data_IF_912278946164
#
_entry.id   IF_912278946164
#
_cell.length_a   1.000
_cell.length_b   1.000
_cell.length_c   1.000
_cell.angle_alpha   90.00
_cell.angle_beta   90.00
_cell.angle_gamma   90.00
#
_symmetry.space_group_name_H-M   'P 1'
#
loop_
_entity.id
_entity.type
_entity.pdbx_description
1 polymer ?
#
# COMPACT_ATOMS: atom_id res chain seq x y z
N UNK A 1 3.26 12.73 6.56
CA UNK A 1 2.61 11.02 6.59
C UNK A 1 2.18 10.93 7.80
N UNK A 2 1.42 10.21 8.63
CA UNK A 2 1.51 10.17 10.18
C UNK A 2 0.51 8.74 9.63
N UNK A 3 1.46 7.94 10.04
CA UNK A 3 1.09 6.08 9.92
C UNK A 3 2.15 5.58 10.97
N UNK A 4 1.33 4.33 10.97
CA UNK A 4 1.73 3.07 11.69
C UNK A 4 2.88 2.85 10.69
N UNK A 5 4.18 2.60 10.51
CA UNK A 5 4.57 1.96 9.36
C UNK A 5 5.41 0.67 9.87
N UNK A 6 5.18 -0.54 9.16
CA UNK A 6 6.00 -1.91 9.58
C UNK A 6 6.45 -2.03 8.28
N UNK A 7 7.69 -1.89 8.23
CA UNK A 7 8.58 -2.47 7.57
C UNK A 7 9.21 -3.12 7.70
N UNK A 8 10.18 -4.24 6.23
CA UNK A 8 11.60 -4.78 6.30
C UNK A 8 12.80 -4.38 7.17
N UNK A 9 13.23 -5.46 8.20
CA UNK A 9 14.32 -4.90 8.79
C UNK A 9 15.80 -4.71 7.89
N UNK A 10 15.57 -5.01 6.39
CA UNK A 10 16.72 -4.67 5.96
C UNK A 10 16.21 -4.67 4.23
N UNK A 11 16.88 -4.01 3.22
CA UNK A 11 16.33 -3.63 1.82
C UNK A 11 15.03 -2.64 1.76
N UNK A 12 14.93 -2.65 0.30
CA UNK A 12 14.00 -1.43 0.08
C UNK A 12 12.88 -0.97 0.69
N UNK A 13 12.76 -0.19 1.44
CA UNK A 13 11.30 0.05 2.16
C UNK A 13 10.47 0.80 0.95
N UNK A 14 8.83 -0.12 0.92
CA UNK A 14 8.29 0.64 0.09
C UNK A 14 8.79 1.97 -1.12
N UNK A 15 9.61 1.40 -1.91
CA UNK A 15 9.90 1.85 -2.86
C UNK A 15 11.34 2.92 -2.46
N UNK A 16 12.14 3.14 -1.42
CA UNK A 16 12.92 3.99 -1.14
C UNK A 16 13.89 3.26 -1.16
N UNK A 17 15.25 3.77 -1.20
CA UNK A 17 16.75 3.43 -2.23
C UNK A 17 17.34 3.01 -0.76
N UNK A 18 16.84 3.56 0.42
CA UNK A 18 17.66 3.59 1.93
C UNK A 18 17.30 2.57 2.22
N UNK A 19 18.39 1.87 3.77
CA UNK A 19 17.98 0.78 3.90
C UNK A 19 17.10 1.03 5.49
N UNK A 20 16.12 0.73 5.54
CA UNK A 20 15.31 0.96 6.87
C UNK A 20 15.38 0.08 8.55
N UNK A 21 15.13 -0.04 8.92
CA UNK A 21 15.24 -0.76 10.39
C UNK A 21 14.09 -0.91 10.56
N UNK A 22 12.95 -1.70 10.14
CA UNK A 22 11.66 -1.63 10.30
C UNK A 22 11.67 -2.96 11.41
N UNK A 23 10.02 -2.77 11.67
CA UNK A 23 9.71 -3.92 12.64
C UNK A 23 9.40 -5.78 12.29
N UNK A 24 9.35 -5.96 10.79
CA UNK A 24 8.62 -7.04 10.40
C UNK A 24 10.22 -8.11 10.66
N UNK A 25 9.60 -9.20 11.15
CA UNK A 25 10.11 -9.98 11.11
C UNK A 25 10.57 -11.04 9.79
N UNK A 26 9.12 -11.21 9.47
CA UNK A 26 9.06 -12.04 7.64
C UNK A 26 8.30 -11.24 7.12
N UNK A 27 8.68 -10.92 5.74
CA UNK A 27 8.49 -10.71 4.52
C UNK A 27 6.91 -11.04 4.36
N UNK A 28 6.07 -10.96 4.76
CA UNK A 28 4.62 -10.97 4.05
C UNK A 28 4.77 -11.60 2.51
N UNK A 29 4.14 -12.93 1.94
CA UNK A 29 3.64 -13.14 0.58
C UNK A 29 2.27 -13.02 0.29
N UNK A 30 1.96 -12.37 -1.05
CA UNK A 30 0.93 -12.40 -1.36
C UNK A 30 0.63 -14.38 -2.07
N UNK A 31 -0.28 -15.08 -1.98
CA UNK A 31 -1.44 -14.77 -1.25
C UNK A 31 -2.04 -14.94 0.48
N UNK A 32 -0.73 -15.16 1.32
CA UNK A 32 -0.88 -15.98 2.41
C UNK A 32 -0.42 -15.74 3.35
N UNK A 33 -1.54 -14.08 3.69
CA UNK A 33 -1.12 -13.05 4.48
C UNK A 33 -2.43 -12.48 5.31
N UNK A 34 -2.70 -12.65 6.59
CA UNK A 34 -3.49 -11.44 6.83
C UNK A 34 -3.23 -10.51 8.16
N UNK A 35 -3.93 -9.33 8.38
CA UNK A 35 -3.61 -8.26 8.83
C UNK A 35 -4.61 -8.27 9.76
N UNK A 36 -4.35 -8.30 11.01
CA UNK A 36 -5.60 -7.61 12.28
C UNK A 36 -5.57 -6.53 13.35
N UNK A 37 -5.93 -5.88 13.16
CA UNK A 37 -5.71 -4.55 14.51
C UNK A 37 -7.38 -4.17 14.67
N UNK A 38 -7.26 -3.41 15.57
CA UNK A 38 -8.51 -2.91 16.47
C UNK A 38 -7.94 -1.03 15.93
N UNK A 39 -8.57 -0.74 15.50
CA UNK A 39 -8.78 0.98 14.81
C UNK A 39 -9.99 1.81 15.86
N UNK A 40 -9.55 3.07 16.06
CA UNK A 40 -10.48 3.89 16.63
C UNK A 40 -9.54 5.54 16.08
N UNK A 41 -10.85 6.12 15.06
CA UNK A 41 -10.32 7.49 14.30
C UNK A 41 -11.12 8.25 15.08
N UNK A 42 -10.54 9.23 15.99
CA UNK A 42 -11.25 10.33 16.87
C UNK A 42 -11.35 11.27 15.67
N UNK A 43 -10.29 12.08 14.91
CA UNK A 43 -10.19 12.89 13.89
C UNK A 43 -9.25 12.43 13.14
N UNK A 44 -9.55 12.89 11.45
CA UNK A 44 -9.49 12.93 10.48
C UNK A 44 -8.59 13.67 9.91
N UNK A 45 -7.89 14.61 10.00
CA UNK A 45 -7.08 15.29 9.41
C UNK A 45 -7.15 16.49 8.55
N UNK A 46 -8.19 16.73 8.52
CA UNK A 46 -8.87 17.93 7.74
C UNK A 46 -9.80 17.44 6.72
N UNK A 47 -10.00 18.35 5.39
CA UNK A 47 -11.06 17.66 4.47
C UNK A 47 -10.23 17.13 3.33
N UNK A 48 -8.57 17.28 2.83
CA UNK A 48 -7.92 17.18 1.75
C UNK A 48 -7.14 15.28 2.58
N UNK A 49 -7.50 15.46 3.38
CA UNK A 49 -6.57 14.21 4.02
C UNK A 49 -6.79 12.89 3.99
N UNK A 50 -6.20 12.14 3.68
CA UNK A 50 -6.54 10.41 2.95
C UNK A 50 -5.94 9.59 4.67
N UNK A 51 -6.81 9.14 4.27
CA UNK A 51 -7.03 8.01 5.78
C UNK A 51 -6.78 6.59 5.30
N UNK A 52 -6.10 6.44 5.46
CA UNK A 52 -5.03 4.29 5.04
C UNK A 52 -5.87 4.00 5.65
N UNK A 53 -6.59 2.87 5.58
CA UNK A 53 -6.71 2.08 6.29
C UNK A 53 -6.02 0.48 6.36
N UNK A 54 -5.45 0.18 4.89
CA UNK A 54 -4.20 -0.31 4.55
C UNK A 54 -3.45 0.06 4.02
N UNK A 55 -2.33 0.60 3.61
CA UNK A 55 -1.25 0.65 2.64
C UNK A 55 -0.19 -1.04 2.49
N UNK A 56 -0.22 -1.16 1.44
CA UNK A 56 1.04 -2.19 1.32
C UNK A 56 1.92 -1.51 0.37
N UNK A 57 3.16 -1.99 0.78
CA UNK A 57 4.44 -1.10 -0.30
C UNK A 57 5.59 -2.60 -0.18
N UNK A 58 5.98 -2.11 -1.88
CA UNK A 58 6.95 -3.25 -2.58
C UNK A 58 7.58 -2.65 -3.73
N UNK A 59 8.18 -4.17 -4.59
CA UNK A 59 9.18 -3.63 -5.58
C UNK A 59 9.17 -4.33 -5.79
N UNK A 60 9.18 -4.13 -7.62
CA UNK A 60 9.40 -5.67 -8.51
C UNK A 60 9.28 -4.73 -10.05
N UNK A 61 10.37 -5.47 -10.83
CA UNK A 61 10.10 -4.84 -12.30
C UNK A 61 9.17 -5.00 -13.33
N UNK A 62 8.39 -4.38 -14.35
CA UNK A 62 7.57 -5.39 -15.03
C UNK A 62 7.85 -6.40 -15.74
N UNK A 63 9.05 -6.93 -15.64
CA UNK A 63 9.12 -8.32 -16.08
C UNK A 63 8.62 -9.17 -15.35
N UNK A 64 8.19 -8.91 -13.94
CA UNK A 64 8.38 -9.73 -12.68
C UNK A 64 9.83 -10.22 -12.23
N UNK A 65 10.77 -9.95 -12.43
CA UNK A 65 12.01 -9.87 -11.45
C UNK A 65 11.88 -8.80 -10.36
N UNK A 66 12.31 -9.26 -9.30
CA UNK A 66 12.64 -8.23 -8.10
C UNK A 66 13.54 -7.31 -8.47
N UNK A 67 13.19 -6.01 -7.41
CA UNK A 67 14.02 -4.50 -7.43
C UNK A 67 15.71 -5.37 -7.34
N UNK A 68 16.08 -4.14 -8.21
CA UNK A 68 17.66 -4.37 -7.79
C UNK A 68 18.60 -2.84 -7.89
N UNK A 69 17.90 -1.56 -7.64
CA UNK A 69 18.04 -0.91 -6.99
C UNK A 69 18.55 0.14 -8.70
N UNK A 70 17.82 -0.51 -9.59
CA UNK A 70 17.94 0.29 -11.04
C UNK A 70 16.70 1.27 -11.05
N UNK A 71 16.92 2.40 -11.36
CA UNK A 71 15.81 3.71 -11.01
C UNK A 71 14.91 3.45 -12.27
N UNK A 72 15.64 2.74 -12.98
CA UNK A 72 14.70 3.25 -14.96
C UNK A 72 13.79 1.51 -14.71
N UNK A 73 14.25 0.84 -14.67
CA UNK A 73 13.49 -0.40 -14.62
C UNK A 73 12.83 -1.01 -13.25
N UNK A 74 12.98 -0.44 -11.93
CA UNK A 74 12.45 -0.94 -10.52
C UNK A 74 11.45 0.14 -10.78
N UNK A 75 9.88 -0.39 -10.34
CA UNK A 75 8.78 0.24 -9.66
C UNK A 75 8.40 -0.42 -8.50
N UNK A 76 8.10 0.85 -8.24
CA UNK A 76 7.47 0.59 -6.82
C UNK A 76 6.10 0.53 -6.22
N UNK A 77 5.14 -0.34 -5.56
CA UNK A 77 4.19 -0.54 -5.79
C UNK A 77 2.94 -0.28 -4.44
N UNK A 78 2.37 -0.01 -4.61
CA UNK A 78 1.29 0.43 -3.85
C UNK A 78 -0.11 -0.33 -3.95
N UNK A 79 -0.41 -0.79 -2.95
CA UNK A 79 -2.35 -0.94 -2.85
C UNK A 79 -2.77 -0.81 -1.12
N UNK A 80 -3.67 0.76 -1.60
CA UNK A 80 -4.09 1.73 -0.93
C UNK A 80 -5.78 1.79 -0.82
N UNK A 81 -6.06 1.49 0.76
CA UNK A 81 -7.18 1.66 0.73
C UNK A 81 -7.97 2.93 1.54
N UNK A 82 -8.61 3.90 0.89
CA UNK A 82 -8.95 4.71 1.74
C UNK A 82 -10.60 4.84 2.39
N UNK A 83 -10.30 5.23 3.36
CA UNK A 83 -12.01 5.07 3.87
C UNK A 83 -12.39 6.57 4.61
N UNK A 84 -11.78 7.33 4.47
CA UNK A 84 -12.27 8.36 4.73
C UNK A 84 -13.77 8.87 3.73
N UNK A 85 -14.87 9.13 4.08
CA UNK A 85 -16.44 9.02 3.27
C UNK A 85 -16.37 10.24 2.34
N UNK A 86 -15.59 11.23 2.85
CA UNK A 86 -15.45 12.74 1.72
C UNK A 86 -14.70 12.96 0.31
N UNK A 87 -13.47 11.74 0.53
CA UNK A 87 -12.69 11.68 -0.26
C UNK A 87 -13.23 11.03 -1.17
N UNK A 88 -12.95 11.27 -2.67
CA UNK A 88 -13.17 10.65 -3.74
C UNK A 88 -11.86 10.40 -4.41
N UNK A 89 -11.18 9.08 -4.79
CA UNK A 89 -10.01 9.09 -5.62
C UNK A 89 -9.62 10.33 -6.35
N UNK A 90 -8.49 9.87 -5.81
CA UNK A 90 -7.44 11.29 -7.07
C UNK A 90 -7.64 11.37 -8.71
N UNK A 91 -7.92 9.99 -8.92
CA UNK A 91 -8.26 10.26 -10.18
C UNK A 91 -9.13 9.17 -10.77
N UNK A 92 -10.39 9.36 -10.92
CA UNK A 92 -12.07 8.59 -11.41
C UNK A 92 -11.69 8.31 -12.54
N UNK A 93 -11.15 7.09 -12.82
CA UNK A 93 -11.76 5.71 -13.73
C UNK A 93 -13.10 5.35 -13.52
N UNK A 94 -14.36 5.97 -14.32
CA UNK A 94 -15.51 5.67 -14.09
C UNK A 94 -15.06 3.83 -14.52
N UNK A 95 -15.00 3.15 -13.81
CA UNK A 95 -15.63 2.26 -13.09
C UNK A 95 -16.57 1.73 -12.37
N UNK A 96 -17.52 1.05 -12.24
CA UNK A 96 -18.22 0.56 -11.13
C UNK A 96 -17.44 0.25 -9.65
N UNK A 97 -16.12 -0.06 -9.52
CA UNK A 97 -15.40 -0.50 -8.85
C UNK A 97 -14.41 1.26 -9.08
N UNK A 98 -14.09 2.20 -7.44
CA UNK A 98 -13.18 3.00 -7.60
C UNK A 98 -11.65 2.41 -7.30
N UNK A 99 -10.96 2.58 -8.55
CA UNK A 99 -9.36 1.98 -8.41
C UNK A 99 -8.81 3.21 -9.35
N UNK A 100 -7.86 4.12 -8.70
CA UNK A 100 -7.02 5.46 -9.64
C UNK A 100 -5.87 4.29 -9.36
N UNK A 101 -4.98 4.91 -10.44
CA UNK A 101 -3.64 4.01 -10.94
C UNK A 101 -3.32 5.37 -11.09
N UNK A 102 -1.95 5.41 -10.27
CA UNK A 102 -0.68 6.40 -10.40
C UNK A 102 0.24 5.24 -11.61
N UNK A 103 0.37 5.58 -12.35
CA UNK A 103 1.49 5.25 -13.71
C UNK A 103 1.40 4.25 -13.48
N UNK A 104 1.50 3.00 -14.49
CA UNK A 104 1.66 1.97 -15.01
C UNK A 104 3.15 1.61 -15.36
N UNK A 105 3.88 2.67 -16.00
CA UNK A 105 5.15 2.49 -16.51
C UNK A 105 6.74 2.52 -15.99
N UNK A 106 7.83 2.17 -16.20
CA UNK A 106 8.40 2.37 -15.97
C UNK A 106 9.04 3.33 -16.36
N UNK A 107 10.70 4.36 -16.20
CA UNK A 107 11.36 5.16 -16.64
C UNK A 107 12.62 4.94 -17.97
N UNK A 108 12.27 3.64 -18.16
CA UNK A 108 12.79 3.32 -19.78
C UNK A 108 11.97 3.69 -21.20
N UNK A 109 10.81 4.35 -20.69
CA UNK A 109 10.18 4.78 -21.87
C UNK A 109 9.08 5.79 -21.22
N UNK A 110 9.40 6.91 -20.60
CA UNK A 110 8.59 8.00 -20.01
C UNK A 110 7.80 8.92 -21.24
N UNK A 111 6.30 8.94 -21.09
CA UNK A 111 5.40 9.61 -21.90
C UNK A 111 5.63 11.22 -21.68
N UNK A 112 6.02 11.98 -22.85
CA UNK A 112 5.46 13.17 -22.83
C UNK A 112 4.31 13.86 -22.38
N UNK A 113 4.25 14.91 -21.13
CA UNK A 113 5.47 15.59 -20.55
C UNK A 113 5.52 14.50 -19.48
N UNK A 114 7.07 14.80 -19.24
CA UNK A 114 7.71 14.03 -17.69
C UNK A 114 8.57 14.98 -17.25
N UNK A 115 8.59 15.03 -15.87
CA UNK A 115 9.71 15.53 -15.31
C UNK A 115 10.55 14.77 -14.38
N UNK A 116 11.48 14.97 -14.26
CA UNK A 116 12.35 13.88 -12.65
C UNK A 116 11.85 14.43 -11.56
N UNK A 117 11.99 13.29 -10.35
CA UNK A 117 11.42 14.23 -9.29
C UNK A 117 12.33 14.53 -8.72
N UNK A 118 12.54 15.71 -7.85
CA UNK A 118 13.26 16.13 -6.68
C UNK A 118 14.26 15.40 -5.82
N UNK A 119 15.62 15.30 -5.39
CA UNK A 119 16.23 13.80 -4.94
C UNK A 119 16.00 13.72 -3.84
N UNK A 120 14.85 14.78 -3.20
CA UNK A 120 14.29 13.76 -1.81
C UNK A 120 12.91 13.03 -2.29
N UNK A 121 12.51 13.29 -3.24
CA UNK A 121 11.20 12.31 -3.65
C UNK A 121 11.67 11.39 -4.45
N UNK A 122 10.86 9.99 -4.27
CA UNK A 122 11.22 8.47 -4.41
C UNK A 122 11.80 8.53 -5.97
N UNK A 123 12.49 8.69 -6.37
CA UNK A 123 13.04 8.55 -7.92
C UNK A 123 12.47 7.33 -8.57
N UNK A 124 12.15 6.07 -8.20
CA UNK A 124 11.51 5.05 -8.94
C UNK A 124 10.21 5.35 -9.55
N UNK A 125 10.02 5.01 -10.61
CA UNK A 125 8.68 4.41 -11.20
C UNK A 125 7.58 4.29 -10.03
N UNK A 126 6.35 4.75 -10.08
CA UNK A 126 5.48 4.25 -9.08
C UNK A 126 4.04 3.70 -9.82
N UNK A 127 3.76 2.84 -9.28
CA UNK A 127 2.34 2.21 -9.84
C UNK A 127 1.56 1.94 -8.42
N UNK A 128 0.79 2.84 -7.39
CA UNK A 128 -0.45 3.28 -6.99
C UNK A 128 -1.25 2.88 -7.22
N UNK A 129 -2.54 2.06 -6.69
CA UNK A 129 -3.40 1.25 -6.34
C UNK A 129 -4.67 1.76 -5.75
N UNK A 130 -5.01 3.09 -5.58
CA UNK A 130 -6.16 3.36 -4.71
C UNK A 130 -7.51 3.03 -4.56
N UNK A 131 -7.65 2.03 -3.75
CA UNK A 131 -9.18 1.29 -3.76
C UNK A 131 -9.94 2.00 -2.39
N UNK A 132 -11.22 2.42 -3.01
CA UNK A 132 -12.42 2.68 -2.00
C UNK A 132 -12.90 1.29 -1.54
N UNK A 133 -13.70 2.06 -0.93
CA UNK A 133 -14.79 0.51 0.09
C UNK A 133 -16.24 0.78 -0.99
N UNK A 134 -15.92 -0.81 -1.15
CA UNK A 134 -16.91 -1.35 -2.07
C UNK A 134 -17.37 -2.87 -1.52
N UNK A 135 -19.01 -3.24 -2.09
CA UNK A 135 -19.20 -4.97 -1.44
C UNK A 135 -18.11 -5.69 -2.02
N UNK A 136 -17.51 -5.46 -3.48
CA UNK A 136 -16.48 -6.62 -3.73
C UNK A 136 -15.81 -7.07 -2.68
N UNK A 137 -14.91 -6.01 -1.77
CA UNK A 137 -14.00 -5.96 -0.95
C UNK A 137 -14.33 -7.16 0.21
N UNK A 138 -15.69 -7.20 0.84
CA UNK A 138 -16.35 -7.68 1.78
C UNK A 138 -15.97 -9.14 1.95
N UNK A 139 -15.17 -10.15 0.97
CA UNK A 139 -15.08 -11.20 1.07
C UNK A 139 -13.69 -11.50 1.60
N UNK A 140 -12.86 -10.19 1.52
CA UNK A 140 -11.71 -9.78 2.25
C UNK A 140 -11.22 -9.47 3.26
N UNK A 141 -12.20 -9.28 4.30
CA UNK A 141 -12.76 -8.64 5.55
C UNK A 141 -12.44 -6.54 5.31
N UNK A 142 -12.65 -6.10 4.33
CA UNK A 142 -12.72 -4.81 4.06
C UNK A 142 -13.81 -3.77 4.19
N UNK A 143 -13.65 -2.54 3.96
CA UNK A 143 -14.97 -1.71 3.93
C UNK A 143 -15.87 -2.16 3.32
N UNK A 144 -17.47 -2.24 2.81
CA UNK A 144 -18.25 -2.74 1.52
C UNK A 144 -18.76 -1.33 1.48
N UNK A 145 -19.04 -0.06 1.98
CA UNK A 145 -19.51 0.82 2.02
C UNK A 145 -18.92 2.25 2.30
N UNK A 146 -19.01 3.64 2.44
CA UNK A 146 -18.57 4.37 2.20
C UNK A 146 -18.50 4.59 3.41
N UNK A 147 -17.68 5.07 4.82
CA UNK A 147 -17.66 5.04 6.61
C UNK A 147 -17.99 4.33 7.32
N UNK A 148 -17.61 3.15 6.70
CA UNK A 148 -17.61 2.10 7.80
C UNK A 148 -16.06 2.20 8.16
N UNK A 149 -15.63 1.97 9.39
CA UNK A 149 -14.55 2.21 10.03
C UNK A 149 -14.12 3.52 10.62
N UNK A 150 -14.69 4.41 9.85
CA UNK A 150 -14.81 5.81 10.36
C UNK A 150 -14.84 6.71 11.58
N UNK A 151 -14.87 8.10 12.01
CA UNK A 151 -15.33 8.09 13.11
C UNK A 151 -16.66 7.67 13.90
N UNK A 152 -16.39 7.14 15.35
CA UNK A 152 -17.25 6.93 15.49
C UNK A 152 -18.06 5.71 15.54
N UNK A 153 -17.05 4.69 14.44
CA UNK A 153 -17.23 3.61 14.15
C UNK A 153 -15.93 2.62 14.88
N UNK A 154 -15.63 2.49 16.01
CA UNK A 154 -13.94 1.91 16.32
C UNK A 154 -14.59 0.48 16.11
N UNK A 155 -13.44 -0.20 15.05
CA UNK A 155 -13.68 -1.83 14.99
C UNK A 155 -12.41 -2.52 15.15
N UNK A 156 -12.40 -3.71 15.22
CA UNK A 156 -11.68 -4.83 15.16
C UNK A 156 -11.58 -5.16 13.68
N UNK A 157 -10.45 -4.88 12.59
CA UNK A 157 -10.30 -5.31 11.45
C UNK A 157 -9.61 -6.97 11.32
N UNK A 158 -9.91 -7.56 10.47
CA UNK A 158 -9.32 -8.94 10.43
C UNK A 158 -9.14 -8.65 8.54
N UNK A 159 -8.30 -8.24 8.36
CA UNK A 159 -8.14 -8.20 6.18
C UNK A 159 -7.38 -9.37 6.29
N UNK A 160 -7.94 -9.79 5.02
CA UNK A 160 -7.41 -10.83 4.11
C UNK A 160 -6.30 -10.36 3.19
N UNK A 161 -4.94 -9.26 3.41
CA UNK A 161 -4.41 -8.55 2.73
C UNK A 161 -3.71 -9.70 1.71
N UNK A 162 -3.59 -10.66 1.79
CA UNK A 162 -2.71 -11.47 0.76
C UNK A 162 -3.48 -11.51 -0.46
N UNK A 163 -4.80 -12.32 -0.42
CA UNK A 163 -5.65 -12.90 -0.84
C UNK A 163 -5.77 -11.38 -1.91
N UNK A 164 -6.28 -10.36 -1.31
CA UNK A 164 -7.09 -9.08 -2.09
C UNK A 164 -6.29 -8.33 -3.24
N UNK A 165 -4.37 -8.10 -2.24
CA UNK A 165 -3.43 -7.84 -3.07
C UNK A 165 -3.01 -8.88 -4.17
N UNK A 166 -3.05 -10.15 -4.13
CA UNK A 166 -2.86 -10.88 -5.23
C UNK A 166 -3.86 -10.79 -6.31
N UNK A 167 -5.88 -10.56 -6.10
CA UNK A 167 -6.54 -10.26 -6.96
C UNK A 167 -6.32 -8.47 -8.01
N UNK A 168 -5.58 -7.69 -6.98
CA UNK A 168 -5.39 -6.51 -7.54
C UNK A 168 -4.57 -6.55 -8.46
N UNK A 169 -5.05 -6.07 -9.95
CA UNK A 169 -4.36 -5.67 -11.32
C UNK A 169 -2.97 -4.98 -11.08
N UNK A 170 -1.84 -5.40 -11.22
CA UNK A 170 -0.27 -4.29 -11.58
C UNK A 170 -0.02 -4.47 -13.02
N UNK A 171 0.27 -3.77 -13.71
CA UNK A 171 0.98 -4.34 -14.68
C UNK A 171 1.98 -5.20 -14.57
N UNK A 172 2.02 -6.04 -15.81
CA UNK A 172 3.13 -6.76 -16.25
C UNK A 172 3.90 -6.54 -17.72
N UNK A 173 4.97 -6.66 -18.21
CA UNK A 173 4.96 -7.00 -19.62
C UNK A 173 4.28 -8.36 -19.93
N UNK A 174 4.04 -8.16 -21.20
CA UNK A 174 3.36 -9.02 -21.78
C UNK A 174 4.39 -10.44 -22.19
N UNK A 175 3.41 -11.53 -21.47
CA UNK A 175 4.36 -12.51 -21.61
C UNK A 175 5.59 -13.00 -21.00
N UNK A 176 5.93 -12.10 -20.36
CA UNK A 176 6.46 -12.19 -18.82
C UNK A 176 6.12 -13.38 -17.84
N UNK A 177 6.68 -13.90 -16.72
CA UNK A 177 6.30 -14.39 -15.58
C UNK A 177 5.07 -13.99 -14.66
N UNK A 178 4.27 -14.41 -14.02
CA UNK A 178 3.68 -13.84 -12.75
C UNK A 178 4.74 -13.27 -11.72
N UNK A 179 4.43 -12.21 -11.42
CA UNK A 179 5.43 -11.62 -10.05
C UNK A 179 4.87 -12.23 -8.76
N UNK A 180 5.93 -12.42 -8.25
CA UNK A 180 5.95 -13.21 -6.98
C UNK A 180 5.39 -11.85 -5.92
N UNK A 181 4.77 -11.76 -5.63
CA UNK A 181 4.51 -10.36 -4.45
C UNK A 181 4.91 -10.24 -2.57
N UNK A 182 5.97 -9.61 -2.38
CA UNK A 182 6.40 -9.45 -1.25
C UNK A 182 6.35 -8.19 -1.08
N UNK A 183 5.19 -8.41 0.31
CA UNK A 183 5.47 -6.53 0.65
C UNK A 183 6.07 -6.20 1.98
N UNK A 184 7.68 -5.71 1.31
CA UNK A 184 8.09 -4.72 2.57
C UNK A 184 7.36 -4.23 3.68
N UNK A 185 6.71 -3.75 3.08
CA UNK A 185 5.82 -2.14 4.02
C UNK A 185 4.52 -2.66 3.91
N UNK A 186 3.69 -2.44 4.94
CA UNK A 186 1.93 -2.72 5.90
C UNK A 186 1.72 -1.60 6.99
N UNK A 187 1.04 -0.57 6.36
CA UNK A 187 0.96 0.84 6.96
C UNK A 187 -0.52 0.72 7.26
N UNK A 188 -0.42 1.75 8.32
CA UNK A 188 -2.31 2.49 8.39
C UNK A 188 -1.69 3.75 9.07
N UNK A 189 -2.89 4.55 8.88
CA UNK A 189 -3.06 5.42 9.68
C UNK A 189 -3.44 7.10 8.41
N UNK A 190 -3.05 8.44 8.73
CA UNK A 190 -3.31 9.39 8.07
C UNK A 190 -2.56 10.41 6.97
N UNK A 191 -2.42 10.80 5.78
CA UNK A 191 -2.19 11.16 4.78
C UNK A 191 -2.56 12.49 5.17
N UNK A 192 -1.57 13.72 5.55
CA UNK A 192 -2.37 15.01 5.58
C UNK A 192 -1.49 15.96 4.72
N UNK A 193 -2.10 16.73 3.73
CA UNK A 193 -0.99 17.06 2.96
C UNK A 193 -0.83 18.68 3.82
N UNK A 194 0.15 19.27 3.05
CA UNK A 194 0.49 20.90 3.49
C UNK A 194 -0.46 22.23 3.49
N UNK A 195 -1.33 22.15 5.03
CA UNK A 195 -2.40 23.02 4.90
C UNK A 195 -2.32 23.47 6.00
N UNK A 196 -2.65 24.42 6.53
CA UNK A 196 -2.30 25.10 8.25
C UNK A 196 -3.25 24.41 8.95
N UNK A 197 -2.95 24.17 10.16
CA UNK A 197 -4.03 23.89 11.37
C UNK A 197 -4.66 22.11 11.12
N UNK A 198 -4.00 21.66 10.57
CA UNK A 198 -4.71 20.12 10.48
C UNK A 198 -4.04 19.48 11.73
N UNK A 199 -5.34 18.70 12.50
CA UNK A 199 -4.74 18.20 12.94
C UNK A 199 -5.58 16.63 13.05
N UNK A 200 -4.98 15.20 13.05
CA UNK A 200 -5.20 13.73 13.20
C UNK A 200 -5.03 13.00 14.66
N UNK A 201 -6.22 12.37 14.71
CA UNK A 201 -6.05 11.17 16.17
C UNK A 201 -6.83 10.55 16.06
N UNK A 202 -5.68 9.16 16.42
CA UNK A 202 -6.68 8.25 15.97
C UNK A 202 -5.84 6.83 16.96
N UNK A 203 -6.08 5.98 17.09
CA UNK A 203 -5.33 5.07 17.84
C UNK A 203 -5.62 3.71 17.04
N UNK A 204 -4.44 2.45 17.32
CA UNK A 204 -4.34 1.64 16.70
C UNK A 204 -3.75 0.07 17.90
N UNK A 205 -4.70 -0.62 18.04
CA UNK A 205 -3.89 -1.54 19.67
C UNK A 205 -4.17 -3.57 18.53
N UNK A 206 -3.44 -3.80 19.00
CA UNK A 206 -3.52 -5.47 18.74
C UNK A 206 -2.96 -5.86 17.05
N UNK A 207 -1.96 -4.95 16.90
CA UNK A 207 -1.86 -4.93 14.95
C UNK A 207 -0.56 -6.13 15.06
N UNK A 208 -1.52 -7.14 14.33
CA UNK A 208 -0.79 -8.62 14.11
C UNK A 208 -0.95 -8.80 12.31
N UNK A 209 0.28 -8.75 11.66
CA UNK A 209 0.56 -9.83 10.95
C UNK A 209 0.79 -11.05 10.82
N UNK A 210 -0.24 -12.27 9.84
CA UNK A 210 -0.25 -13.20 10.27
C UNK A 210 -0.03 -13.93 9.29
N UNK A 211 1.23 -14.89 8.85
CA UNK A 211 1.79 -15.47 7.79
C UNK A 211 1.36 -17.02 8.51
N UNK A 212 0.71 -17.61 7.72
CA UNK A 212 1.17 -19.08 7.54
C UNK A 212 2.16 -20.37 8.11
N UNK A 213 2.18 -20.88 8.59
CA UNK A 213 3.57 -21.91 9.29
C UNK A 213 3.89 -22.77 8.21
N UNK A 214 4.31 -22.30 6.94
CA UNK A 214 4.09 -23.37 6.10
C UNK A 214 5.86 -23.50 5.64
N UNK A 215 6.17 -23.61 6.02
CA UNK A 215 8.02 -23.88 6.34
C UNK A 215 9.10 -22.81 5.10
N UNK A 216 8.18 -21.71 4.81
CA UNK A 216 9.26 -21.26 3.30
C UNK A 216 9.13 -20.03 3.98
N UNK A 217 8.55 -18.92 4.82
CA UNK A 217 8.70 -17.83 5.39
C UNK A 217 10.38 -17.84 4.97
N UNK A 218 10.74 -16.56 3.83
CA UNK A 218 12.32 -16.35 4.24
C UNK A 218 12.43 -15.95 4.98
N UNK A 219 12.86 -16.26 6.24
CA UNK A 219 13.70 -15.55 7.39
C UNK A 219 14.75 -14.58 6.17
N UNK A 220 14.34 -13.36 7.07
CA UNK A 220 15.43 -12.65 6.17
C UNK A 220 16.58 -12.73 5.79
N UNK A 221 17.00 -13.78 4.68
CA UNK A 221 17.98 -14.00 3.64
C UNK A 221 18.96 -12.83 3.40
N UNK A 222 19.68 -11.82 4.29
CA UNK A 222 20.11 -10.95 3.70
C UNK A 222 20.61 -10.73 1.72
N UNK A 223 19.30 -9.78 1.55
CA UNK A 223 19.06 -9.03 0.33
C UNK A 223 20.67 -8.21 0.03
#
# INVERSE_FOLDING_TARGET
MLYLRSDATTGYSGGYHYQTRGMLKVIPKSPDFTVKFTLDIKQGGGAKSQFYLMDIGSCWKNNGKPCNGDVTTDVTRYSEMIINPGIDSWRTFHTRLTISIARLENAEYPEEPYNFCDPYSNPQPQEILQILPHPVWGEYGYPTKKGEGWIGDPRTWELDVGRLSQALYFYQDPGSPPADRYWSSVNLGTEIYMDENQVAEWSVRDFDIIVPNDGHGLRSRNY
#
